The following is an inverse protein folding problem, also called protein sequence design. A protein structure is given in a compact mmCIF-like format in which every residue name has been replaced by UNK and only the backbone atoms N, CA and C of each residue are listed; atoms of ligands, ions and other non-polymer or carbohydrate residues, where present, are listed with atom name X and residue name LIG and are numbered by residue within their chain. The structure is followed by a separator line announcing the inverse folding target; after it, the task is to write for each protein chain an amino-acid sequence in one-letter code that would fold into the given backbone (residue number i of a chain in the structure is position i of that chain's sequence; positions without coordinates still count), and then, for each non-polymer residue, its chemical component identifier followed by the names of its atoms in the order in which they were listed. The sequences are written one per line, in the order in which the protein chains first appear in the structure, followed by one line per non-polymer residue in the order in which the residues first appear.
data_IF_868627170362
#
_entry.id   IF_868627170362
#
_cell.length_a   1.000
_cell.length_b   1.000
_cell.length_c   1.000
_cell.angle_alpha   90.00
_cell.angle_beta   90.00
_cell.angle_gamma   90.00
#
_symmetry.space_group_name_H-M   'P 1'
#
loop_
_entity.id
_entity.type
_entity.pdbx_description
1 polymer ?
#
# COMPACT_ATOMS: atom_id res chain seq x y z
N UNK A 1 1.24 -5.85 -25.39
CA UNK A 1 -0.07 -5.74 -26.10
C UNK A 1 -0.21 -4.44 -25.75
N UNK A 2 -0.54 -2.85 -26.78
CA UNK A 2 -0.69 -2.34 -26.29
C UNK A 2 -2.14 -2.26 -26.80
N UNK A 3 -3.14 -2.31 -25.63
CA UNK A 3 -4.49 -2.97 -25.94
C UNK A 3 -5.21 -2.01 -26.64
N UNK A 4 -5.00 -0.91 -26.40
CA UNK A 4 -5.37 0.47 -27.34
C UNK A 4 -4.38 1.63 -27.04
N UNK A 5 -3.56 1.55 -28.20
CA UNK A 5 -2.48 2.42 -28.59
C UNK A 5 -3.41 3.88 -29.18
N UNK A 6 -2.67 4.83 -28.43
CA UNK A 6 -2.86 6.53 -29.03
C UNK A 6 -1.77 6.90 -28.51
N UNK A 7 -1.21 7.82 -29.36
CA UNK A 7 0.13 8.75 -29.70
C UNK A 7 0.36 9.35 -28.50
N UNK A 8 1.48 9.73 -27.91
CA UNK A 8 1.88 10.55 -26.99
C UNK A 8 2.10 9.71 -25.66
N UNK A 9 2.09 10.50 -24.38
CA UNK A 9 1.67 10.41 -22.99
C UNK A 9 0.42 10.38 -22.55
N UNK A 10 -0.27 8.96 -22.19
CA UNK A 10 -1.54 9.55 -20.92
C UNK A 10 -1.21 10.22 -20.05
N UNK A 11 -2.35 10.96 -20.44
CA UNK A 11 -2.63 12.38 -19.31
C UNK A 11 -3.83 11.29 -18.47
N UNK A 12 -3.28 11.36 -17.41
CA UNK A 12 -4.03 10.15 -16.01
C UNK A 12 -4.85 11.32 -15.56
N UNK A 13 -5.64 11.91 -15.12
CA UNK A 13 -5.86 12.83 -14.38
C UNK A 13 -7.61 12.26 -13.45
N UNK A 14 -7.78 10.76 -13.49
CA UNK A 14 -8.92 10.29 -12.18
C UNK A 14 -8.40 10.67 -10.88
N UNK A 15 -9.49 10.30 -9.82
CA UNK A 15 -8.91 10.69 -8.39
C UNK A 15 -8.55 9.26 -7.88
N UNK A 16 -8.12 8.47 -8.88
CA UNK A 16 -7.45 7.33 -8.07
C UNK A 16 -7.89 6.13 -9.35
N UNK A 17 -6.91 4.88 -9.18
CA UNK A 17 -5.50 5.42 -9.26
C UNK A 17 -4.77 6.27 -9.95
N UNK A 18 -3.61 6.72 -9.75
CA UNK A 18 -2.90 8.02 -10.41
C UNK A 18 -2.01 7.43 -10.66
N UNK A 19 -0.56 8.69 -11.37
CA UNK A 19 0.48 8.50 -12.36
C UNK A 19 1.82 8.04 -11.02
N UNK A 20 2.39 7.20 -11.25
CA UNK A 20 3.09 6.75 -10.40
C UNK A 20 4.41 7.15 -10.69
N UNK A 21 5.46 7.72 -9.90
CA UNK A 21 7.31 8.44 -9.96
C UNK A 21 7.65 6.89 -10.90
N UNK A 22 8.38 7.96 -11.68
CA UNK A 22 9.91 6.66 -12.50
C UNK A 22 10.31 5.78 -11.12
N UNK A 23 11.19 6.59 -10.12
CA UNK A 23 11.90 5.84 -9.52
C UNK A 23 11.15 4.84 -8.39
N UNK A 24 9.42 4.42 -8.47
CA UNK A 24 8.96 3.58 -7.91
C UNK A 24 9.04 2.73 -8.63
N UNK A 25 8.60 3.05 -10.10
CA UNK A 25 8.49 1.80 -10.78
C UNK A 25 9.39 0.87 -10.91
N UNK A 26 10.59 1.28 -11.06
CA UNK A 26 12.46 1.12 -11.10
C UNK A 26 12.32 0.16 -10.12
N UNK A 27 12.01 0.19 -8.50
CA UNK A 27 11.86 -0.27 -7.49
C UNK A 27 10.91 -1.66 -7.38
N UNK A 28 10.00 -1.44 -8.21
CA UNK A 28 9.26 -2.63 -7.93
C UNK A 28 9.23 -3.72 -9.30
N UNK A 29 10.05 -3.25 -10.26
CA UNK A 29 10.94 -4.01 -11.58
C UNK A 29 12.10 -4.65 -11.03
N UNK A 30 11.23 -6.42 -10.28
CA UNK A 30 12.38 -6.78 -10.19
C UNK A 30 11.69 -8.89 -9.93
N UNK A 31 12.31 -10.06 -9.68
CA UNK A 31 11.95 -11.10 -9.53
C UNK A 31 11.34 -10.93 -8.08
N UNK A 32 10.45 -11.97 -7.70
CA UNK A 32 10.32 -12.44 -6.19
C UNK A 32 11.61 -13.25 -6.01
N UNK A 33 10.98 -12.47 -3.90
CA UNK A 33 12.17 -12.53 -3.13
C UNK A 33 11.52 -14.06 -2.12
N UNK A 34 12.24 -14.69 -1.42
CA UNK A 34 11.86 -15.22 -0.35
C UNK A 34 11.76 -14.56 1.03
N UNK A 35 10.50 -14.57 1.17
CA UNK A 35 9.66 -13.39 2.28
C UNK A 35 9.91 -14.12 3.92
N UNK A 36 10.60 -15.12 4.03
CA UNK A 36 11.35 -15.75 5.03
C UNK A 36 13.06 -14.89 5.34
N UNK A 37 13.59 -15.50 3.96
CA UNK A 37 15.09 -14.46 4.23
C UNK A 37 14.95 -13.22 5.00
N UNK A 38 16.36 -13.04 5.76
CA UNK A 38 16.27 -11.70 6.81
C UNK A 38 16.15 -10.59 5.80
N UNK A 39 16.46 -10.02 4.32
CA UNK A 39 16.24 -9.08 4.32
C UNK A 39 14.59 -8.37 3.99
N UNK A 40 14.18 -9.40 3.98
CA UNK A 40 12.36 -8.73 3.83
C UNK A 40 11.68 -8.40 5.29
N UNK A 41 11.89 -8.85 6.59
CA UNK A 41 11.67 -8.07 8.03
C UNK A 41 12.50 -7.45 8.36
N UNK A 42 13.76 -6.90 7.89
CA UNK A 42 14.77 -5.83 8.05
C UNK A 42 13.83 -4.77 7.28
N UNK A 43 13.40 -4.42 6.13
CA UNK A 43 12.70 -3.89 5.30
C UNK A 43 11.74 -3.67 5.93
N UNK A 44 10.79 -4.18 6.23
CA UNK A 44 9.44 -4.20 6.73
C UNK A 44 9.73 -3.14 8.01
N UNK A 45 10.40 -3.64 8.99
CA UNK A 45 10.51 -2.95 9.96
C UNK A 45 11.12 -1.11 9.82
N UNK A 46 11.72 -0.78 8.84
CA UNK A 46 12.08 0.53 7.93
C UNK A 46 10.73 1.20 7.77
N UNK A 47 10.11 0.27 7.20
CA UNK A 47 8.70 0.53 6.42
C UNK A 47 7.82 0.92 7.67
N UNK A 48 7.38 0.64 8.34
CA UNK A 48 6.58 0.53 10.00
C UNK A 48 6.92 2.16 10.18
N UNK A 49 8.31 1.98 10.45
CA UNK A 49 8.56 3.02 11.12
C UNK A 49 8.29 4.46 10.56
N UNK A 50 8.56 4.24 9.19
CA UNK A 50 8.30 5.53 8.41
C UNK A 50 7.14 5.96 7.98
N UNK A 51 6.37 4.91 7.61
CA UNK A 51 4.41 5.48 7.80
C UNK A 51 4.11 6.30 8.86
N UNK A 52 4.35 5.87 10.26
CA UNK A 52 4.08 6.34 11.51
C UNK A 52 4.38 7.80 11.00
N UNK A 53 5.45 8.51 10.41
CA UNK A 53 6.10 9.62 10.28
C UNK A 53 4.28 10.34 8.56
N UNK A 54 4.06 9.75 8.53
CA UNK A 54 2.91 9.84 7.53
C UNK A 54 1.49 10.03 8.26
N UNK A 55 1.46 9.43 8.89
CA UNK A 55 0.36 9.07 9.79
C UNK A 55 0.71 10.14 10.59
N UNK A 56 1.68 11.24 11.53
CA UNK A 56 1.90 11.74 12.17
C UNK A 56 1.39 11.36 13.91
N UNK A 57 1.80 9.94 13.63
CA UNK A 57 1.65 9.44 15.15
C UNK A 57 2.54 8.70 15.61
N UNK A 58 3.38 9.35 16.97
CA UNK A 58 4.60 8.38 17.80
C UNK A 58 3.93 6.92 18.58
N UNK A 59 2.84 6.61 18.45
CA UNK A 59 2.21 6.26 19.25
C UNK A 59 0.88 4.81 18.84
N UNK A 60 0.68 5.35 17.41
CA UNK A 60 0.21 4.40 16.48
C UNK A 60 1.07 2.95 15.94
N UNK A 61 0.38 2.07 15.71
CA UNK A 61 1.00 0.71 15.34
C UNK A 61 0.18 0.55 13.73
N UNK A 62 1.27 1.06 13.12
CA UNK A 62 0.58 0.54 11.42
C UNK A 62 0.36 -1.26 11.57
N UNK A 63 0.22 -1.09 10.11
CA UNK A 63 -0.68 -2.38 9.61
C UNK A 63 -0.28 -2.40 8.13
N UNK A 64 0.63 -3.20 7.58
CA UNK A 64 0.51 -3.15 5.73
C UNK A 64 -0.21 -4.17 5.12
N UNK A 65 -1.85 -4.36 5.16
CA UNK A 65 -2.08 -5.40 4.89
C UNK A 65 -2.40 -5.17 3.04
N UNK A 66 -2.23 -6.88 2.66
CA UNK A 66 -2.40 -6.73 0.49
C UNK A 66 -3.75 -7.02 0.78
N UNK A 67 -4.28 -5.53 0.51
CA UNK A 67 -5.82 -5.17 -0.16
C UNK A 67 -5.74 -4.06 -0.32
N UNK A 68 -7.32 -3.36 -0.83
CA UNK A 68 -7.84 -2.30 -1.33
C UNK A 68 -8.01 -1.72 -0.46
N UNK A 69 -8.84 -0.30 -0.10
CA UNK A 69 -9.38 0.72 0.47
C UNK A 69 -10.40 0.22 0.73
N UNK A 70 -11.34 -1.16 0.66
CA UNK A 70 -12.49 -1.95 1.11
C UNK A 70 -12.09 -2.47 2.14
N UNK A 71 -10.89 -3.66 1.92
CA UNK A 71 -10.49 -4.02 2.82
C UNK A 71 -9.68 -4.08 4.32
N UNK A 72 -9.39 -2.80 3.70
CA UNK A 72 -8.92 -2.21 5.66
C UNK A 72 -10.67 -1.28 5.82
N UNK A 73 -10.86 -1.28 5.57
CA UNK A 73 -12.26 -1.01 6.37
C UNK A 73 -12.83 -2.24 6.91
N UNK A 74 -13.08 -3.18 6.48
CA UNK A 74 -13.15 -4.23 6.59
C UNK A 74 -12.28 -4.64 8.33
N UNK A 75 -11.13 -4.85 8.20
CA UNK A 75 -10.00 -4.80 9.08
C UNK A 75 -10.15 -3.88 10.44
N UNK A 76 -10.16 -2.44 10.26
CA UNK A 76 -10.90 -1.67 10.69
C UNK A 76 -12.20 -2.32 11.95
N UNK A 77 -12.89 -2.17 11.11
CA UNK A 77 -14.43 -2.49 11.99
C UNK A 77 -14.37 -3.85 12.58
N UNK A 78 -14.03 -5.14 12.08
CA UNK A 78 -13.82 -6.38 12.77
C UNK A 78 -12.85 -6.81 13.75
N UNK A 79 -11.91 -5.69 14.05
CA UNK A 79 -10.83 -5.68 15.03
C UNK A 79 -11.37 -4.86 16.33
N UNK A 80 -11.80 -4.04 16.02
CA UNK A 80 -12.38 -3.25 16.98
C UNK A 80 -13.82 -3.14 17.46
N UNK A 81 -15.24 -3.91 16.74
CA UNK A 81 -16.43 -4.10 17.07
C UNK A 81 -17.01 -5.15 17.26
N UNK A 82 -17.65 -5.22 18.41
CA UNK A 82 -18.39 -6.51 18.02
C UNK A 82 -20.08 -6.43 17.16
N UNK A 83 -20.91 -7.51 16.95
CA UNK A 83 -22.25 -7.05 16.28
C UNK A 83 -22.82 -6.61 17.29
N UNK A 84 -23.80 -5.44 16.77
CA UNK A 84 -24.33 -4.88 17.55
C UNK A 84 -24.23 -3.66 18.42
N UNK A 85 -22.52 -3.23 18.11
CA UNK A 85 -22.06 -2.27 18.81
C UNK A 85 -22.67 -0.64 18.37
N UNK A 86 -22.52 0.08 19.14
CA UNK A 86 -23.28 1.60 18.14
C UNK A 86 -22.12 1.58 17.56
N UNK A 87 -22.17 2.48 16.58
CA UNK A 87 -21.32 3.72 15.72
C UNK A 87 -21.89 5.28 15.47
#
# INVERSE_FOLDING_TARGET
MDYVYGPGKNHLFVPGPVNIPEPVLRAMNRNNEDYRSPAIPAMTKTLLEDVKKIFKTTTGTPFLIPTTGTGAWESALTNTLSPGDRT
#
